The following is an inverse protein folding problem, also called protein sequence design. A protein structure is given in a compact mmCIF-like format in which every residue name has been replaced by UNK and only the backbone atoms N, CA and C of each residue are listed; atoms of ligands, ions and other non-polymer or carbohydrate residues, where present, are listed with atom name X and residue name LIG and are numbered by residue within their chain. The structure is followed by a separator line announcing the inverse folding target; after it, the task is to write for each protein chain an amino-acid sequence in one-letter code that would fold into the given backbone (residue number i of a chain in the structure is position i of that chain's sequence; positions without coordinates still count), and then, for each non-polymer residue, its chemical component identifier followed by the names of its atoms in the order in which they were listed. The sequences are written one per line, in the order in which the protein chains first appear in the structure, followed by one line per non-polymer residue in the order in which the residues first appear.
data_IF_303172075458
#
_entry.id   IF_303172075458
#
_cell.length_a   1.000
_cell.length_b   1.000
_cell.length_c   1.000
_cell.angle_alpha   90.00
_cell.angle_beta   90.00
_cell.angle_gamma   90.00
#
_symmetry.space_group_name_H-M   'P 1'
#
loop_
_entity.id
_entity.type
_entity.pdbx_description
1 polymer ?
#
# COMPACT_ATOMS: atom_id res chain seq x y z
N UNK A 1 13.73 -20.29 -4.66
CA UNK A 1 13.40 -18.52 -4.49
C UNK A 1 12.61 -17.73 -5.50
N UNK A 2 14.04 -17.64 -6.38
CA UNK A 2 13.81 -16.84 -7.82
C UNK A 2 12.78 -16.91 -8.55
N UNK A 3 12.89 -18.40 -8.88
CA UNK A 3 11.94 -19.43 -10.16
C UNK A 3 10.43 -19.08 -9.04
N UNK A 4 10.21 -19.25 -8.58
CA UNK A 4 9.15 -19.25 -7.62
C UNK A 4 8.74 -17.76 -7.40
N UNK A 5 9.25 -16.53 -7.10
CA UNK A 5 9.13 -15.19 -7.34
C UNK A 5 8.44 -15.10 -8.81
N UNK A 6 9.30 -15.55 -9.97
CA UNK A 6 8.65 -15.39 -11.56
C UNK A 6 7.05 -15.99 -11.98
N UNK A 7 7.26 -17.29 -11.00
CA UNK A 7 5.84 -18.08 -11.76
C UNK A 7 4.65 -17.70 -10.97
N UNK A 8 4.98 -16.76 -9.94
CA UNK A 8 3.92 -16.41 -9.28
C UNK A 8 2.82 -15.04 -9.73
N UNK A 9 1.86 -15.50 -10.05
CA UNK A 9 0.73 -14.76 -11.22
C UNK A 9 0.65 -15.00 -12.69
N UNK A 10 1.75 -16.12 -13.10
CA UNK A 10 1.38 -16.52 -14.10
C UNK A 10 0.51 -17.32 -14.49
N UNK A 11 -0.29 -17.91 -13.71
CA UNK A 11 -1.53 -18.55 -13.67
C UNK A 11 -2.67 -18.25 -14.56
N UNK A 12 -2.57 -18.93 -16.08
CA UNK A 12 -4.18 -18.68 -16.26
C UNK A 12 -5.06 -19.58 -16.18
N UNK A 13 -5.85 -19.77 -15.44
CA UNK A 13 -7.10 -20.27 -15.16
C UNK A 13 -8.08 -21.05 -16.31
N UNK A 14 -8.09 -22.23 -16.23
CA UNK A 14 -9.24 -22.59 -17.22
C UNK A 14 -8.87 -22.42 -18.96
N UNK A 15 -7.29 -22.99 -19.13
CA UNK A 15 -7.13 -23.08 -20.28
C UNK A 15 -6.18 -24.37 -20.41
N UNK A 16 -6.29 -25.33 -21.39
CA UNK A 16 -5.78 -26.88 -21.57
C UNK A 16 -4.24 -26.43 -21.75
N UNK A 17 -4.04 -25.14 -21.77
CA UNK A 17 -2.29 -25.18 -22.09
C UNK A 17 -2.16 -23.62 -21.36
N UNK A 18 -0.88 -23.79 -20.74
CA UNK A 18 -0.80 -22.22 -19.86
C UNK A 18 0.11 -21.59 -20.26
N UNK A 19 0.14 -20.59 -20.47
CA UNK A 19 1.58 -19.59 -21.64
C UNK A 19 2.62 -19.39 -19.94
N UNK A 20 3.74 -19.97 -20.74
CA UNK A 20 4.86 -19.98 -19.81
C UNK A 20 5.09 -18.38 -18.84
N UNK A 21 4.51 -17.64 -19.90
CA UNK A 21 4.66 -16.21 -19.02
C UNK A 21 3.30 -15.58 -19.36
N UNK A 22 2.96 -14.67 -18.51
CA UNK A 22 1.11 -14.18 -18.36
C UNK A 22 1.43 -13.25 -19.73
N UNK A 23 0.32 -12.95 -20.22
CA UNK A 23 -0.15 -12.36 -21.38
C UNK A 23 -0.29 -11.37 -21.48
N UNK A 24 0.27 -10.13 -22.06
CA UNK A 24 -0.53 -8.72 -22.23
C UNK A 24 -2.00 -8.13 -22.16
N UNK A 25 -2.80 -8.34 -21.85
CA UNK A 25 -4.13 -7.54 -21.33
C UNK A 25 -4.35 -6.62 -22.24
N UNK A 26 -4.59 -6.25 -23.08
CA UNK A 26 -4.41 -4.86 -23.44
C UNK A 26 -5.88 -4.50 -23.78
N UNK A 27 -7.22 -5.14 -23.16
CA UNK A 27 -8.35 -4.86 -23.27
C UNK A 27 -9.12 -3.95 -22.48
N UNK A 28 -10.34 -3.08 -22.75
CA UNK A 28 -10.55 -2.09 -21.47
C UNK A 28 -11.36 -2.60 -21.26
N UNK A 29 -12.26 -4.07 -22.00
CA UNK A 29 -13.49 -4.73 -21.27
C UNK A 29 -13.08 -6.28 -21.62
N UNK A 30 -13.80 -6.82 -20.98
CA UNK A 30 -14.10 -8.33 -21.16
C UNK A 30 -15.39 -8.66 -20.93
N UNK A 31 -15.89 -9.50 -22.00
CA UNK A 31 -17.25 -10.33 -22.08
C UNK A 31 -17.47 -11.05 -20.97
N UNK A 32 -18.44 -10.69 -20.69
CA UNK A 32 -19.31 -11.85 -19.42
C UNK A 32 -20.01 -12.77 -20.25
N UNK A 33 -19.83 -13.95 -19.17
CA UNK A 33 -20.98 -15.53 -20.06
C UNK A 33 -22.04 -14.68 -19.74
N UNK A 34 -22.95 -15.46 -20.51
CA UNK A 34 -24.14 -15.27 -21.23
C UNK A 34 -25.27 -15.07 -20.14
N UNK A 35 -25.05 -16.01 -19.12
CA UNK A 35 -26.29 -15.53 -18.29
C UNK A 35 -26.74 -14.68 -17.13
N UNK A 36 -27.32 -14.33 -16.47
CA UNK A 36 -27.64 -13.05 -15.50
C UNK A 36 -27.23 -13.70 -14.58
N UNK A 37 -27.63 -15.17 -13.97
CA UNK A 37 -26.74 -15.26 -13.11
C UNK A 37 -24.51 -15.26 -12.65
N UNK A 38 -24.74 -15.76 -14.03
CA UNK A 38 -23.21 -16.06 -14.45
C UNK A 38 -22.70 -14.34 -14.20
N UNK A 39 -23.50 -13.65 -14.89
CA UNK A 39 -23.04 -11.84 -14.98
C UNK A 39 -23.09 -11.81 -13.76
N UNK A 40 -24.11 -12.06 -12.55
CA UNK A 40 -24.22 -11.43 -11.25
C UNK A 40 -23.17 -12.20 -10.41
N UNK A 41 -22.24 -13.38 -10.52
CA UNK A 41 -20.98 -14.03 -9.77
C UNK A 41 -19.68 -13.77 -10.69
N UNK A 42 -19.87 -12.75 -11.71
CA UNK A 42 -18.67 -12.41 -13.01
C UNK A 42 -18.29 -10.99 -12.17
N UNK A 43 -19.80 -10.22 -12.02
CA UNK A 43 -19.58 -8.78 -11.03
C UNK A 43 -19.41 -8.77 -9.93
N UNK A 44 -19.75 -9.91 -8.97
CA UNK A 44 -19.20 -9.94 -7.25
C UNK A 44 -18.11 -9.73 -7.16
N UNK A 45 -17.07 -10.97 -7.60
CA UNK A 45 -15.54 -11.04 -7.00
C UNK A 45 -15.04 -11.77 -7.93
N UNK A 46 -15.40 -12.78 -8.64
CA UNK A 46 -13.97 -13.73 -9.47
C UNK A 46 -13.91 -13.64 -11.00
N UNK A 47 -14.63 -11.97 -11.80
CA UNK A 47 -14.09 -11.82 -13.02
C UNK A 47 -13.93 -11.03 -13.74
N UNK A 48 -13.13 -10.80 -14.77
CA UNK A 48 -13.17 -9.28 -15.19
C UNK A 48 -13.79 -8.55 -16.48
N UNK A 49 -14.23 -7.15 -15.44
CA UNK A 49 -15.30 -6.58 -16.48
C UNK A 49 -14.98 -5.51 -17.21
N UNK A 50 -13.94 -4.95 -16.36
CA UNK A 50 -13.64 -3.57 -17.03
C UNK A 50 -12.05 -3.45 -16.51
N UNK A 51 -11.47 -2.78 -17.60
CA UNK A 51 -9.71 -2.91 -16.94
C UNK A 51 -9.60 -1.88 -15.65
N UNK A 52 -10.00 -0.95 -15.89
CA UNK A 52 -9.91 0.13 -14.84
C UNK A 52 -10.29 -0.54 -13.26
N UNK A 53 -11.48 -1.02 -13.21
CA UNK A 53 -11.79 -2.09 -11.91
C UNK A 53 -10.88 -3.23 -11.71
N UNK A 54 -10.33 -4.39 -12.89
CA UNK A 54 -9.55 -5.34 -12.59
C UNK A 54 -8.82 -5.20 -14.17
N UNK A 55 -7.52 -6.07 -13.76
CA UNK A 55 -7.08 -6.55 -15.17
C UNK A 55 -6.44 -7.59 -14.44
N UNK A 56 -5.97 -9.12 -15.50
CA UNK A 56 -5.32 -10.03 -15.25
C UNK A 56 -3.48 -9.80 -14.51
N UNK A 57 -3.11 -8.28 -15.67
CA UNK A 57 -1.89 -8.18 -15.49
C UNK A 57 -1.23 -7.58 -14.14
N UNK A 58 -2.40 -6.90 -14.25
CA UNK A 58 -3.04 -5.86 -12.22
C UNK A 58 -2.96 -6.63 -11.53
N UNK A 59 -3.87 -7.79 -11.49
CA UNK A 59 -3.82 -8.51 -10.36
C UNK A 59 -2.49 -9.64 -10.16
N UNK A 60 -2.23 -9.77 -11.17
CA UNK A 60 -0.84 -11.13 -11.03
C UNK A 60 0.51 -10.05 -10.55
N UNK A 61 0.67 -8.96 -10.92
CA UNK A 61 1.47 -7.85 -10.00
C UNK A 61 0.75 -7.88 -8.81
N UNK A 62 0.07 -7.46 -7.88
CA UNK A 62 -0.64 -7.50 -6.94
C UNK A 62 -0.40 -8.71 -6.09
N UNK A 63 -0.77 -10.02 -6.26
CA UNK A 63 -0.49 -11.26 -5.44
C UNK A 63 1.09 -11.24 -5.51
N UNK A 64 1.74 -10.65 -6.15
CA UNK A 64 3.74 -11.05 -6.38
C UNK A 64 3.79 -10.12 -5.43
N UNK A 65 3.76 -8.94 -5.21
CA UNK A 65 3.80 -7.32 -4.14
C UNK A 65 2.96 -7.93 -2.80
N UNK A 66 2.27 -8.50 -2.73
CA UNK A 66 1.69 -9.24 -1.07
C UNK A 66 2.58 -10.50 -0.87
N UNK A 67 2.86 -11.33 -1.61
CA UNK A 67 3.97 -12.66 -1.53
C UNK A 67 5.23 -11.60 -0.50
N UNK A 68 5.77 -10.93 -1.65
CA UNK A 68 6.90 -10.59 -1.28
C UNK A 68 7.07 -9.64 -0.49
N UNK A 69 6.38 -8.75 0.10
CA UNK A 69 5.85 -7.57 1.54
C UNK A 69 5.43 -8.69 2.57
N UNK A 70 4.82 -9.46 2.29
CA UNK A 70 4.37 -10.49 3.46
C UNK A 70 2.59 -10.32 3.68
N UNK A 71 1.55 -9.60 3.09
CA UNK A 71 1.11 -8.62 3.21
C UNK A 71 -0.66 -9.82 2.65
N UNK A 72 -1.76 -9.57 3.39
CA UNK A 72 -2.83 -10.41 3.08
C UNK A 72 -3.41 -9.76 1.54
N UNK A 73 -3.15 -8.56 0.81
CA UNK A 73 -3.35 -8.09 -0.26
C UNK A 73 -2.86 -6.88 -0.53
N UNK A 74 -2.60 -6.64 -1.84
CA UNK A 74 -2.21 -5.34 -2.68
C UNK A 74 -2.93 -5.13 -3.05
N UNK A 75 -2.99 -3.20 -3.63
CA UNK A 75 -3.99 -2.71 -4.30
C UNK A 75 -2.30 -2.15 -5.49
N UNK A 76 -2.48 -1.68 -6.55
CA UNK A 76 -1.51 -1.02 -7.25
C UNK A 76 -1.87 -0.19 -8.29
N UNK A 77 -1.21 0.90 -7.79
CA UNK A 77 -1.53 2.72 -8.13
C UNK A 77 -0.44 2.48 -9.37
N UNK A 78 -1.09 3.64 -10.78
CA UNK A 78 -0.18 4.00 -11.66
C UNK A 78 0.82 4.82 -11.33
N UNK A 79 1.21 5.38 -9.71
CA UNK A 79 2.45 5.99 -9.20
C UNK A 79 2.80 5.46 -7.57
N UNK A 80 3.76 6.16 -6.52
CA UNK A 80 4.14 5.80 -5.73
C UNK A 80 3.28 7.14 -5.11
N UNK A 81 2.92 8.24 -5.52
CA UNK A 81 2.03 9.57 -4.88
C UNK A 81 0.85 8.83 -5.14
N UNK A 82 0.68 8.61 -6.35
CA UNK A 82 -0.98 7.72 -6.14
C UNK A 82 -1.43 6.66 -5.24
N UNK A 83 -0.10 5.82 -4.64
CA UNK A 83 -0.31 5.14 -3.96
C UNK A 83 -0.45 5.66 -2.65
N UNK A 84 0.63 6.59 -2.47
CA UNK A 84 0.32 7.33 -0.78
C UNK A 84 -0.74 7.90 -0.45
N UNK A 85 -1.04 9.13 -1.49
CA UNK A 85 -2.46 9.14 -1.23
C UNK A 85 -3.70 8.70 -1.12
N UNK A 86 -3.82 7.61 -1.65
CA UNK A 86 -4.56 6.95 -2.09
C UNK A 86 -4.97 5.94 -0.64
N UNK A 87 -3.77 5.83 0.18
CA UNK A 87 -3.77 4.98 1.48
C UNK A 87 -3.94 6.29 2.41
N UNK A 88 -3.41 7.46 2.58
CA UNK A 88 -3.78 8.75 3.62
C UNK A 88 -5.22 8.79 3.51
N UNK A 89 -6.20 8.91 2.37
CA UNK A 89 -6.87 9.55 2.53
C UNK A 89 -8.23 7.94 2.39
N UNK A 90 -7.70 6.93 2.54
CA UNK A 90 -8.51 5.70 2.75
C UNK A 90 -8.57 5.23 4.00
N UNK A 91 -7.70 5.71 4.62
CA UNK A 91 -7.41 5.70 6.40
C UNK A 91 -8.08 7.06 7.79
N UNK A 92 -7.71 8.10 6.81
CA UNK A 92 -7.91 9.10 7.80
C UNK A 92 -9.42 10.19 6.98
N UNK A 93 -9.85 10.38 7.89
CA UNK A 93 -11.21 11.37 7.43
C UNK A 93 -11.19 12.69 8.26
N UNK A 94 -11.68 13.64 8.11
CA UNK A 94 -11.86 14.85 8.33
C UNK A 94 -12.42 14.91 9.66
N UNK A 95 -11.07 15.98 10.75
CA UNK A 95 -11.10 15.72 11.90
C UNK A 95 -10.30 15.09 12.55
N UNK A 96 -9.29 13.43 11.75
CA UNK A 96 -8.35 12.84 11.82
C UNK A 96 -7.09 13.79 12.05
N UNK A 97 -5.82 12.95 12.62
CA UNK A 97 -4.39 13.25 12.72
C UNK A 97 -3.60 12.12 12.16
N UNK A 98 -2.69 13.17 11.41
CA UNK A 98 -1.39 12.03 11.06
C UNK A 98 -0.48 12.53 11.50
N UNK A 99 0.36 11.60 12.21
CA UNK A 99 1.60 11.81 12.50
C UNK A 99 2.55 11.24 11.92
N UNK A 100 3.33 11.75 11.37
CA UNK A 100 4.48 11.60 9.91
C UNK A 100 5.67 11.88 10.68
N UNK A 101 6.81 11.27 10.21
CA UNK A 101 8.17 11.40 10.45
C UNK A 101 8.43 12.82 9.33
N UNK A 102 9.99 13.83 10.22
CA UNK A 102 9.61 15.02 9.68
C UNK A 102 10.78 14.52 8.50
N UNK A 103 11.66 13.92 8.14
CA UNK A 103 12.52 13.35 7.66
C UNK A 103 11.70 12.39 5.97
N UNK A 104 10.95 13.18 5.20
CA UNK A 104 10.25 12.51 4.59
C UNK A 104 10.83 12.88 2.63
N UNK A 105 10.50 12.07 1.67
CA UNK A 105 10.09 12.19 0.63
C UNK A 105 9.85 13.62 0.48
N UNK A 106 9.90 14.57 -0.52
CA UNK A 106 9.55 16.20 -0.57
C UNK A 106 7.87 16.03 -1.02
N UNK A 107 7.02 15.41 -1.99
CA UNK A 107 6.01 15.37 -2.68
C UNK A 107 5.34 14.71 -1.06
N UNK A 108 5.66 14.17 -0.40
CA UNK A 108 4.66 13.44 0.21
C UNK A 108 4.93 14.34 1.71
N UNK A 109 5.55 15.50 2.05
CA UNK A 109 5.01 16.40 2.66
C UNK A 109 4.24 17.51 2.01
N UNK A 110 4.36 17.58 0.69
CA UNK A 110 3.45 18.26 0.36
C UNK A 110 2.30 17.98 0.57
N UNK A 111 1.77 16.45 0.07
CA UNK A 111 0.63 16.08 0.38
C UNK A 111 -0.22 15.90 1.62
N UNK A 112 0.62 16.08 2.66
CA UNK A 112 0.18 16.46 4.12
C UNK A 112 -0.21 17.67 3.87
N UNK A 113 0.03 18.42 3.61
CA UNK A 113 -0.36 19.96 3.67
C UNK A 113 -1.25 20.16 3.27
N UNK A 114 -1.62 19.83 1.38
CA UNK A 114 -2.75 19.24 0.58
C UNK A 114 -4.19 18.69 1.34
N UNK A 115 -3.78 17.85 1.91
CA UNK A 115 -5.12 17.28 2.50
C UNK A 115 -5.11 17.67 3.91
N UNK A 116 -5.21 18.94 4.81
CA UNK A 116 -5.25 19.91 5.37
C UNK A 116 -6.44 20.54 4.92
N UNK A 117 -6.68 20.95 3.62
CA UNK A 117 -7.38 21.61 3.15
C UNK A 117 -8.79 20.86 3.09
N UNK A 118 -8.69 19.24 3.73
CA UNK A 118 -9.62 18.60 3.04
C UNK A 118 -10.25 18.12 5.18
N UNK A 119 -9.49 18.83 6.05
CA UNK A 119 -9.66 18.60 7.11
C UNK A 119 -9.17 17.57 8.22
N UNK A 120 -8.02 16.97 6.97
CA UNK A 120 -7.16 15.86 8.28
C UNK A 120 -5.63 17.05 8.43
N UNK A 121 -5.25 16.91 9.63
CA UNK A 121 -4.00 17.68 10.13
C UNK A 121 -2.69 16.86 10.64
N UNK A 122 -2.25 17.30 10.50
CA UNK A 122 -1.08 16.45 10.39
C UNK A 122 0.24 17.29 10.91
N UNK A 123 1.01 16.38 11.84
CA UNK A 123 2.39 16.92 12.68
C UNK A 123 3.38 15.92 11.95
N UNK A 124 4.60 16.94 11.68
CA UNK A 124 6.25 15.76 11.38
C UNK A 124 6.63 16.23 12.60
N UNK A 125 7.48 15.40 12.99
CA UNK A 125 8.72 15.06 13.89
C UNK A 125 9.44 14.14 13.44
N UNK A 126 11.17 14.32 14.01
CA UNK A 126 12.10 13.37 14.06
C UNK A 126 11.88 11.85 14.79
N UNK A 127 11.67 11.16 13.67
CA UNK A 127 11.29 9.58 13.95
C UNK A 127 12.37 8.92 14.30
N UNK A 128 14.02 9.54 14.17
CA UNK A 128 14.70 9.16 14.76
C UNK A 128 15.17 9.24 16.39
N UNK A 129 14.24 10.25 16.79
CA UNK A 129 13.50 10.33 18.67
C UNK A 129 12.34 9.87 18.84
N UNK A 130 12.30 8.78 19.68
CA UNK A 130 11.14 7.85 19.47
C UNK A 130 10.23 8.68 20.77
N UNK A 131 11.19 9.56 21.29
CA UNK A 131 10.24 10.04 22.83
C UNK A 131 9.78 11.29 22.11
N UNK A 132 9.87 11.79 20.75
CA UNK A 132 9.53 12.83 19.96
C UNK A 132 7.98 12.51 19.77
N UNK A 133 8.49 11.04 19.22
CA UNK A 133 6.91 10.71 18.32
C UNK A 133 5.94 10.08 19.19
N UNK A 134 6.04 9.48 20.55
CA UNK A 134 5.60 9.67 21.37
C UNK A 134 4.58 11.11 21.93
N UNK A 135 5.36 11.26 21.86
CA UNK A 135 4.55 12.92 22.83
C UNK A 135 4.02 13.86 21.56
N UNK A 136 4.23 13.58 20.27
CA UNK A 136 3.67 14.25 19.32
C UNK A 136 2.08 13.32 18.76
N UNK A 137 1.62 11.96 19.32
CA UNK A 137 0.39 11.51 19.37
C UNK A 137 -0.52 12.62 19.67
N UNK A 138 -1.73 12.60 19.37
CA UNK A 138 -3.01 13.05 19.72
C UNK A 138 -4.13 12.33 19.62
N UNK A 139 -5.25 12.30 20.62
CA UNK A 139 -6.39 11.80 20.71
C UNK A 139 -6.85 11.11 19.62
N UNK A 140 -6.42 11.64 18.33
CA UNK A 140 -7.34 11.81 16.99
C UNK A 140 -6.32 11.37 16.09
N UNK A 141 -5.15 11.08 16.20
CA UNK A 141 -3.76 10.19 15.40
C UNK A 141 -4.79 9.02 15.28
N UNK A 142 -4.73 8.92 13.57
CA UNK A 142 -5.22 7.83 12.47
C UNK A 142 -4.46 7.03 12.24
N UNK A 143 -3.30 8.11 11.79
CA UNK A 143 -2.03 7.36 10.96
C UNK A 143 -0.45 7.50 11.90
N UNK A 144 0.37 6.89 11.50
CA UNK A 144 1.70 6.74 12.03
C UNK A 144 2.37 6.66 10.96
N UNK A 145 3.04 7.66 10.01
CA UNK A 145 3.98 7.86 8.54
C UNK A 145 5.03 8.05 8.34
N UNK A 146 5.71 6.70 7.91
CA UNK A 146 7.56 7.17 7.97
C UNK A 146 7.99 6.37 6.31
N UNK A 147 8.97 6.12 5.83
CA UNK A 147 9.81 5.79 5.33
C UNK A 147 10.69 4.58 6.16
N UNK A 148 11.00 3.71 5.68
CA UNK A 148 12.18 3.01 6.13
C UNK A 148 13.91 3.55 6.29
N UNK A 149 14.23 4.18 5.18
CA UNK A 149 15.16 4.72 5.28
C UNK A 149 14.70 6.31 4.41
N UNK A 150 14.67 7.09 5.04
CA UNK A 150 14.35 8.43 4.32
C UNK A 150 15.01 9.19 3.27
N UNK A 151 14.36 9.48 2.76
CA UNK A 151 14.83 10.78 1.28
C UNK A 151 14.42 12.15 1.59
N UNK A 152 16.31 13.07 1.47
CA UNK A 152 17.13 12.50 1.10
C UNK A 152 18.78 11.85 2.14
N UNK A 153 18.03 12.28 3.69
CA UNK A 153 18.96 12.62 4.65
C UNK A 153 19.28 10.96 4.96
N UNK A 154 18.87 9.90 4.43
CA UNK A 154 19.08 8.42 4.62
C UNK A 154 19.20 8.53 6.54
N UNK A 155 18.32 8.82 7.05
CA UNK A 155 18.01 8.16 8.69
C UNK A 155 17.55 6.75 8.43
N UNK A 156 17.83 6.63 9.44
CA UNK A 156 16.94 4.82 9.37
C UNK A 156 16.11 5.21 10.53
N UNK A 157 14.70 4.22 10.90
CA UNK A 157 13.67 4.65 11.64
C UNK A 157 13.26 3.38 11.75
N UNK A 158 13.57 3.00 13.62
CA UNK A 158 13.23 1.54 14.14
C UNK A 158 11.77 1.51 13.85
N UNK A 159 11.86 0.68 13.07
CA UNK A 159 9.69 0.80 12.66
C UNK A 159 9.04 -0.02 13.46
N UNK A 160 10.13 -1.13 14.00
CA UNK A 160 9.48 -1.82 15.49
C UNK A 160 8.82 -0.88 16.65
N UNK A 161 9.93 0.62 17.22
CA UNK A 161 9.32 1.15 18.05
C UNK A 161 8.45 2.00 17.83
N UNK A 162 8.11 2.63 16.42
CA UNK A 162 7.13 3.29 15.87
C UNK A 162 5.95 2.43 16.29
N UNK A 163 5.93 0.92 15.48
CA UNK A 163 4.87 0.29 15.06
C UNK A 163 3.78 -0.16 17.07
N UNK A 164 4.54 -0.03 17.84
CA UNK A 164 4.13 -0.08 19.18
C UNK A 164 3.82 0.88 19.71
N UNK A 165 3.62 2.74 19.48
CA UNK A 165 3.52 3.23 19.59
C UNK A 165 1.95 3.63 18.66
N UNK A 166 1.93 3.13 17.31
CA UNK A 166 0.69 3.57 16.62
C UNK A 166 -0.32 2.65 17.32
N UNK A 167 -0.02 1.25 17.69
CA UNK A 167 -0.69 0.49 18.52
C UNK A 167 -1.19 0.64 19.77
N UNK A 168 -0.16 1.01 20.39
CA UNK A 168 -0.56 1.45 21.86
C UNK A 168 -2.14 2.93 21.80
N UNK A 169 -1.40 3.47 20.56
CA UNK A 169 -2.54 4.73 20.57
C UNK A 169 -3.84 4.30 19.64
N UNK A 170 -3.88 3.14 19.27
CA UNK A 170 -5.00 2.84 18.20
C UNK A 170 -4.96 3.09 16.81
N UNK A 171 -3.79 3.94 16.73
CA UNK A 171 -3.40 4.44 14.91
C UNK A 171 -2.63 3.00 13.86
N UNK A 172 -2.98 3.19 12.39
CA UNK A 172 -2.33 2.37 12.12
C UNK A 172 -1.25 2.86 11.31
N UNK A 173 0.14 1.87 11.60
CA UNK A 173 1.30 2.82 10.86
C UNK A 173 1.81 2.22 9.49
N UNK A 174 1.77 3.22 8.51
CA UNK A 174 2.09 3.17 7.34
C UNK A 174 3.38 3.52 7.24
N UNK A 175 4.24 2.32 6.43
CA UNK A 175 5.36 2.66 5.76
C UNK A 175 5.86 2.51 4.59
N UNK A 176 6.40 3.63 3.92
CA UNK A 176 6.75 3.83 3.04
C UNK A 176 8.60 2.85 2.19
N UNK A 177 8.19 1.64 1.58
CA UNK A 177 9.31 0.84 1.72
C UNK A 177 10.54 0.96 0.32
N UNK A 178 10.11 2.21 -0.21
CA UNK A 178 10.63 2.14 -1.40
C UNK A 178 11.51 2.29 -1.75
N UNK A 179 12.13 2.53 -1.33
CA UNK A 179 14.23 2.54 -1.02
C UNK A 179 14.84 1.42 -0.58
N UNK A 180 14.43 0.43 0.74
CA UNK A 180 14.47 -0.62 1.50
C UNK A 180 13.77 -1.95 0.37
N UNK A 181 12.56 -1.94 -0.37
CA UNK A 181 12.40 -3.07 -0.85
C UNK A 181 11.92 -3.95 0.29
N UNK A 182 11.35 -4.77 0.28
CA UNK A 182 11.44 -6.39 0.51
C UNK A 182 12.18 -7.66 0.85
N UNK A 183 13.43 -6.95 -0.03
CA UNK A 183 14.31 -7.87 -0.31
C UNK A 183 15.32 -7.17 0.72
N UNK A 184 15.47 -6.60 1.55
CA UNK A 184 15.95 -5.64 2.26
C UNK A 184 15.44 -6.03 4.10
N UNK A 185 14.08 -5.31 3.45
CA UNK A 185 13.08 -5.45 5.17
C UNK A 185 11.82 -5.33 4.43
N UNK A 186 10.96 -6.22 5.01
CA UNK A 186 9.50 -6.03 5.29
C UNK A 186 8.93 -5.44 6.28
N UNK A 187 8.42 -4.37 5.88
CA UNK A 187 8.20 -3.33 7.54
C UNK A 187 6.83 -4.21 8.52
N UNK A 188 6.07 -5.18 7.47
CA UNK A 188 5.19 -6.33 7.98
C UNK A 188 5.52 -6.97 9.14
N UNK A 189 6.44 -7.26 9.12
CA UNK A 189 7.15 -8.61 9.93
C UNK A 189 7.74 -7.49 11.38
N UNK A 190 7.71 -6.16 11.20
CA UNK A 190 7.94 -5.02 12.43
C UNK A 190 7.07 -4.66 12.75
N UNK A 191 5.44 -5.00 12.60
CA UNK A 191 4.13 -4.33 13.02
C UNK A 191 3.84 -3.54 12.06
N UNK A 192 4.20 -2.77 10.99
CA UNK A 192 3.89 -2.30 9.65
C UNK A 192 1.98 -2.74 10.02
N UNK A 193 0.93 -1.69 9.20
CA UNK A 193 -0.36 -2.41 8.93
C UNK A 193 -0.27 -2.59 7.45
#
# INVERSE_FOLDING_TARGET
RGTEIIMQGAEVKGTLSTPEVLPIYLTTAFRGGADLDELNEYYAVKGYTYNRIRNPNRNALAELVSYLEGGEASMICSSGMGAITTTLLSLADAGDHILANSNLYGETLEILDVIKRYGIESTCVDFTDIEAVRKAVQANTKIIYTEVISNPTMAVVDVEAVARIAHDCGAKLVVDNTFTTSTVIKPIDFGAD
#
